data_IF_955068712511
#
_entry.id   IF_955068712511
#
_cell.length_a   1.000
_cell.length_b   1.000
_cell.length_c   1.000
_cell.angle_alpha   90.00
_cell.angle_beta   90.00
_cell.angle_gamma   90.00
#
_symmetry.space_group_name_H-M   'P 1'
#
loop_
_entity.id
_entity.type
_entity.pdbx_description
1 polymer ?
#
# COMPACT_ATOMS: atom_id res chain seq x y z
N UNK A 1 24.73 34.92 -62.95
CA UNK A 1 24.23 36.06 -62.50
C UNK A 1 23.71 35.85 -61.20
N UNK A 2 24.16 36.75 -60.16
CA UNK A 2 24.07 36.93 -58.92
C UNK A 2 24.19 35.98 -57.83
N UNK A 3 24.98 35.61 -57.06
CA UNK A 3 25.80 36.44 -56.39
C UNK A 3 24.50 36.38 -54.77
N UNK A 4 24.63 35.84 -54.43
CA UNK A 4 25.69 35.74 -52.76
C UNK A 4 24.21 36.46 -51.52
N UNK A 5 24.72 36.18 -50.19
CA UNK A 5 24.33 36.82 -49.00
C UNK A 5 23.09 36.19 -47.92
N UNK A 6 23.38 35.58 -47.11
CA UNK A 6 23.37 36.06 -45.41
C UNK A 6 23.83 34.64 -44.48
N UNK A 7 24.75 34.44 -44.07
CA UNK A 7 24.51 33.45 -42.96
C UNK A 7 24.59 34.68 -41.82
N UNK A 8 23.46 33.92 -40.94
CA UNK A 8 23.22 35.02 -39.70
C UNK A 8 23.64 33.50 -38.06
N UNK A 9 24.83 33.82 -37.74
CA UNK A 9 24.96 33.00 -36.47
C UNK A 9 24.30 33.53 -34.97
N UNK A 10 23.27 32.92 -34.67
CA UNK A 10 22.75 33.22 -33.41
C UNK A 10 23.53 32.07 -32.13
N UNK A 11 24.09 32.89 -31.67
CA UNK A 11 24.59 32.63 -29.78
C UNK A 11 23.80 33.22 -29.33
N UNK A 12 23.67 31.97 -28.24
CA UNK A 12 22.73 32.28 -27.16
C UNK A 12 23.38 32.03 -26.23
N UNK A 13 23.48 32.62 -25.29
CA UNK A 13 24.03 32.48 -24.12
C UNK A 13 23.45 31.97 -22.89
N UNK A 14 24.52 30.99 -21.82
CA UNK A 14 24.23 30.34 -20.94
C UNK A 14 23.47 31.23 -19.60
N UNK A 15 22.11 30.56 -19.63
CA UNK A 15 21.95 31.67 -17.70
C UNK A 15 22.95 31.60 -16.60
N UNK A 16 23.21 32.33 -15.80
CA UNK A 16 23.65 31.92 -14.92
C UNK A 16 23.43 31.51 -13.78
N UNK A 17 23.90 30.72 -12.45
CA UNK A 17 23.91 29.69 -12.23
C UNK A 17 23.51 30.97 -10.64
N UNK A 18 22.58 30.80 -9.87
CA UNK A 18 22.20 31.65 -8.62
C UNK A 18 23.23 31.08 -7.40
N UNK A 19 23.61 32.14 -7.26
CA UNK A 19 24.42 31.82 -5.54
C UNK A 19 23.08 30.98 -4.57
N UNK A 20 23.88 30.15 -3.97
CA UNK A 20 23.22 29.23 -2.51
C UNK A 20 23.33 30.56 -1.56
N UNK A 21 22.68 30.95 -1.23
CA UNK A 21 22.66 31.95 0.26
C UNK A 21 22.34 30.77 1.57
N UNK A 22 23.17 30.76 2.52
CA UNK A 22 23.55 29.96 3.47
C UNK A 22 22.23 31.05 4.52
N UNK A 23 21.21 30.26 4.72
CA UNK A 23 20.17 30.40 5.44
C UNK A 23 19.91 29.56 6.99
N UNK A 24 19.81 29.72 7.93
CA UNK A 24 19.65 29.33 9.26
C UNK A 24 18.87 28.41 8.80
N UNK A 25 18.79 26.98 9.57
CA UNK A 25 17.63 26.01 9.77
C UNK A 25 16.94 26.12 11.08
N UNK A 26 15.31 26.09 10.72
CA UNK A 26 14.67 26.25 12.22
C UNK A 26 14.65 25.19 12.47
N UNK A 27 15.08 25.22 14.45
CA UNK A 27 14.81 23.77 15.01
C UNK A 27 12.98 23.46 15.45
N UNK A 28 12.24 22.81 14.64
CA UNK A 28 10.80 22.61 14.92
C UNK A 28 10.73 21.47 15.83
N UNK A 29 10.43 21.63 17.30
CA UNK A 29 10.25 21.03 18.23
C UNK A 29 9.02 19.90 17.76
N UNK A 30 8.96 18.86 17.37
CA UNK A 30 7.87 17.68 17.13
C UNK A 30 7.10 17.58 18.47
N UNK A 31 6.18 18.34 18.45
CA UNK A 31 5.15 17.58 19.63
C UNK A 31 4.16 16.71 19.00
N UNK A 32 4.10 15.34 19.56
CA UNK A 32 3.41 14.48 19.13
C UNK A 32 1.84 14.44 19.61
N UNK A 33 0.67 14.69 18.66
CA UNK A 33 -0.26 14.58 19.14
C UNK A 33 -0.87 13.27 19.77
N UNK A 34 -1.62 12.97 20.85
CA UNK A 34 -1.86 11.88 21.16
C UNK A 34 -3.05 11.41 21.28
N UNK A 35 -3.67 10.49 20.19
CA UNK A 35 -5.10 9.96 20.12
C UNK A 35 -5.05 8.54 19.34
N UNK A 36 -5.50 7.45 20.30
CA UNK A 36 -6.13 6.59 19.54
C UNK A 36 -5.05 5.27 19.43
N UNK A 37 -4.57 4.53 20.84
CA UNK A 37 -3.66 3.39 20.43
C UNK A 37 -4.55 2.00 19.70
N UNK A 38 -4.26 1.73 18.55
CA UNK A 38 -3.64 0.93 18.31
C UNK A 38 -2.50 0.42 18.63
N UNK A 39 -2.20 0.15 19.50
CA UNK A 39 -0.86 -0.43 20.06
C UNK A 39 0.24 -0.95 18.94
N UNK A 40 0.86 -0.04 18.51
CA UNK A 40 2.56 -0.02 17.70
C UNK A 40 2.76 -1.47 18.45
N UNK A 41 3.08 -2.63 18.69
CA UNK A 41 3.80 -3.14 18.90
C UNK A 41 4.56 -3.53 17.89
N UNK A 42 6.29 -3.19 17.81
CA UNK A 42 6.50 -4.09 16.73
C UNK A 42 6.02 -5.46 16.81
N UNK A 43 5.82 -5.99 15.65
CA UNK A 43 5.56 -7.27 15.31
C UNK A 43 5.83 -8.25 16.40
N UNK A 44 4.97 -8.87 17.09
CA UNK A 44 5.39 -9.64 17.96
C UNK A 44 6.13 -11.03 17.24
N UNK A 45 7.35 -10.89 17.18
CA UNK A 45 8.28 -11.60 15.96
C UNK A 45 7.46 -13.45 16.52
N UNK A 46 6.73 -13.51 15.47
CA UNK A 46 5.78 -14.36 15.28
C UNK A 46 6.73 -16.24 15.67
N UNK A 47 6.94 -16.09 17.28
CA UNK A 47 7.21 -17.80 17.85
C UNK A 47 5.92 -18.26 17.78
N UNK A 48 6.08 -18.76 16.56
CA UNK A 48 5.01 -19.93 16.26
C UNK A 48 5.46 -21.31 17.33
N UNK A 49 4.72 -22.02 17.74
CA UNK A 49 4.84 -23.09 18.81
C UNK A 49 6.22 -23.59 17.89
N UNK A 50 7.10 -23.10 18.74
CA UNK A 50 8.39 -23.63 18.06
C UNK A 50 8.99 -25.16 17.81
N UNK A 51 8.97 -25.31 16.49
CA UNK A 51 9.64 -26.16 15.53
C UNK A 51 10.36 -26.31 16.02
N UNK A 52 10.32 -27.94 16.49
CA UNK A 52 11.49 -28.71 17.35
C UNK A 52 12.81 -28.66 16.37
N UNK A 53 14.28 -28.99 16.72
CA UNK A 53 14.75 -28.86 15.48
C UNK A 53 14.97 -29.85 14.76
N UNK A 54 14.13 -30.88 14.75
CA UNK A 54 13.89 -31.87 14.25
C UNK A 54 13.20 -31.64 13.23
N UNK A 55 11.65 -31.20 13.35
CA UNK A 55 11.09 -30.58 12.41
C UNK A 55 11.73 -29.68 11.43
N UNK A 56 12.36 -28.86 11.64
CA UNK A 56 12.73 -28.30 10.92
C UNK A 56 14.13 -29.12 9.94
N UNK A 57 14.95 -30.16 10.11
CA UNK A 57 15.00 -30.76 8.73
C UNK A 57 14.76 -31.76 8.58
N UNK A 58 12.68 -31.96 8.02
CA UNK A 58 12.08 -32.22 7.48
C UNK A 58 11.26 -31.82 6.66
N UNK A 59 10.87 -30.23 6.85
CA UNK A 59 10.72 -29.07 6.35
C UNK A 59 11.67 -28.80 4.51
N UNK A 60 11.87 -30.40 4.23
CA UNK A 60 12.79 -29.83 2.29
C UNK A 60 12.19 -29.13 1.44
N UNK A 61 10.60 -29.10 1.55
CA UNK A 61 9.84 -28.09 0.47
C UNK A 61 10.20 -26.96 0.74
N UNK A 62 9.78 -26.50 2.15
CA UNK A 62 10.18 -24.80 2.45
C UNK A 62 11.34 -24.66 2.38
N UNK A 63 12.62 -25.02 2.54
CA UNK A 63 14.02 -25.26 3.00
C UNK A 63 14.41 -24.72 1.23
N UNK A 64 13.95 -25.30 0.12
CA UNK A 64 14.49 -25.47 -1.33
C UNK A 64 13.15 -23.68 -1.74
N UNK A 65 12.39 -23.63 -1.32
CA UNK A 65 11.42 -22.40 -1.69
C UNK A 65 12.01 -21.20 -0.86
N UNK A 66 12.60 -21.49 0.26
CA UNK A 66 13.52 -20.17 0.96
C UNK A 66 14.40 -19.98 0.34
N UNK A 67 15.63 -21.15 -0.40
CA UNK A 67 16.54 -20.74 -1.20
C UNK A 67 16.10 -19.83 -2.27
N UNK A 68 14.88 -20.17 -3.01
CA UNK A 68 14.35 -19.41 -4.09
C UNK A 68 13.88 -18.29 -3.79
N UNK A 69 13.55 -18.35 -2.60
CA UNK A 69 12.59 -16.96 -2.13
C UNK A 69 13.61 -15.39 -1.87
N UNK A 70 14.76 -16.40 -1.45
CA UNK A 70 16.01 -15.54 -1.43
C UNK A 70 16.50 -14.90 -2.23
N UNK A 71 16.78 -15.46 -3.64
CA UNK A 71 17.72 -15.26 -4.95
C UNK A 71 16.55 -13.93 -5.34
N UNK A 72 15.00 -14.13 -5.63
CA UNK A 72 14.06 -13.37 -6.04
C UNK A 72 13.82 -11.91 -5.15
N UNK A 73 14.13 -11.85 -3.69
CA UNK A 73 14.27 -10.88 -3.35
C UNK A 73 15.71 -10.16 -3.09
N UNK A 74 16.79 -10.57 -3.17
CA UNK A 74 17.74 -10.20 -2.76
C UNK A 74 18.27 -8.85 -4.02
N UNK A 75 17.33 -8.66 -4.85
CA UNK A 75 17.60 -7.32 -5.93
C UNK A 75 16.64 -6.13 -4.66
N UNK A 76 15.72 -6.53 -4.30
CA UNK A 76 14.70 -5.40 -3.91
C UNK A 76 15.59 -5.31 -2.31
N UNK A 77 16.51 -5.46 -1.71
CA UNK A 77 16.64 -4.90 -0.68
C UNK A 77 18.12 -4.47 -0.22
N UNK A 78 18.45 -4.10 0.45
CA UNK A 78 19.88 -3.54 1.02
C UNK A 78 19.98 -4.26 2.09
N UNK A 79 20.82 -5.36 2.53
CA UNK A 79 21.37 -5.73 3.79
C UNK A 79 22.40 -5.17 4.17
N UNK A 80 22.08 -4.46 5.68
CA UNK A 80 23.26 -3.88 6.27
C UNK A 80 23.80 -4.55 7.45
N UNK A 81 24.75 -4.48 7.99
CA UNK A 81 25.71 -5.04 9.34
C UNK A 81 24.36 -4.48 10.36
N UNK A 82 24.38 -5.62 11.73
CA UNK A 82 23.60 -5.15 13.07
C UNK A 82 24.29 -4.15 13.37
N UNK A 83 25.10 -3.81 13.71
CA UNK A 83 26.29 -2.80 13.98
C UNK A 83 26.59 -1.39 13.22
N UNK A 84 26.17 -1.47 12.40
CA UNK A 84 26.56 -0.33 10.87
C UNK A 84 24.34 0.52 11.29
N UNK A 85 24.71 1.71 11.36
CA UNK A 85 22.99 3.06 11.23
C UNK A 85 23.15 2.75 9.69
N UNK A 86 22.43 2.62 9.21
CA UNK A 86 21.84 2.53 7.69
C UNK A 86 21.49 3.75 7.71
N UNK A 87 21.25 3.98 6.10
CA UNK A 87 20.76 5.34 5.68
C UNK A 87 18.99 5.88 6.19
N UNK A 88 18.54 4.75 6.82
CA UNK A 88 17.07 4.53 7.33
C UNK A 88 16.22 4.62 6.12
N UNK A 89 16.47 4.15 4.86
CA UNK A 89 15.74 3.33 3.74
C UNK A 89 15.31 2.49 4.02
N UNK A 90 13.60 2.18 3.61
CA UNK A 90 12.51 1.21 4.24
C UNK A 90 12.81 0.06 3.97
N UNK A 91 13.99 -0.39 2.79
CA UNK A 91 14.19 -1.49 2.39
C UNK A 91 16.22 -1.69 2.91
N UNK A 92 16.20 -1.16 3.64
CA UNK A 92 17.22 -1.24 4.73
C UNK A 92 16.51 -2.40 5.21
N UNK A 93 17.94 -3.52 5.88
CA UNK A 93 17.27 -4.81 6.65
C UNK A 93 18.27 -5.66 7.10
N UNK A 94 18.35 -5.79 8.29
CA UNK A 94 19.80 -6.43 8.82
C UNK A 94 19.82 -7.97 8.32
N UNK A 95 20.64 -9.01 8.20
CA UNK A 95 20.80 -10.44 7.68
C UNK A 95 19.26 -11.07 8.31
N UNK A 96 18.88 -10.84 10.04
CA UNK A 96 18.32 -11.46 10.49
C UNK A 96 16.77 -11.32 10.23
N UNK A 97 16.40 -9.50 9.98
CA UNK A 97 15.06 -9.18 9.54
C UNK A 97 14.96 -10.00 7.79
N UNK A 98 16.27 -9.91 7.03
CA UNK A 98 15.99 -10.57 5.49
C UNK A 98 15.37 -11.82 5.66
N UNK A 99 16.26 -12.57 6.49
CA UNK A 99 15.70 -13.92 6.91
C UNK A 99 14.34 -14.48 7.02
N UNK A 100 13.80 -13.26 7.84
CA UNK A 100 12.33 -13.44 8.38
C UNK A 100 11.46 -12.70 7.13
N UNK A 101 11.95 -12.02 6.69
CA UNK A 101 10.98 -11.48 5.15
C UNK A 101 11.21 -12.83 4.11
N UNK A 102 11.85 -13.56 4.16
CA UNK A 102 12.27 -14.91 2.81
C UNK A 102 11.43 -15.36 2.95
N UNK A 103 11.39 -16.26 4.67
CA UNK A 103 10.48 -16.93 5.40
C UNK A 103 8.97 -16.69 5.50
N UNK A 104 8.53 -15.81 5.36
CA UNK A 104 7.27 -14.93 5.44
C UNK A 104 6.86 -14.99 3.41
N UNK A 105 7.64 -14.79 2.74
CA UNK A 105 7.11 -14.28 1.09
C UNK A 105 7.18 -16.23 0.82
N UNK A 106 8.56 -16.37 1.12
CA UNK A 106 7.88 -18.20 1.07
C UNK A 106 7.09 -19.07 1.81
N UNK A 107 6.54 -19.03 2.36
CA UNK A 107 5.67 -19.26 3.29
C UNK A 107 3.84 -19.04 3.11
N UNK A 108 3.75 -17.81 2.61
CA UNK A 108 2.64 -17.31 1.21
C UNK A 108 2.90 -18.46 -0.23
N UNK A 109 3.76 -18.37 -0.64
CA UNK A 109 3.73 -18.97 -1.88
C UNK A 109 3.23 -20.40 -1.77
N UNK A 110 3.47 -21.01 -0.65
CA UNK A 110 3.77 -22.49 -0.12
C UNK A 110 2.22 -22.34 0.52
N UNK A 111 1.15 -21.65 0.38
CA UNK A 111 -0.04 -21.84 0.84
C UNK A 111 -0.17 -22.17 2.49
N UNK A 112 0.93 -21.69 3.02
CA UNK A 112 1.06 -21.65 4.65
C UNK A 112 0.89 -20.32 5.91
N UNK A 113 -0.19 -19.88 5.15
CA UNK A 113 -0.36 -18.92 5.81
C UNK A 113 -1.73 -17.90 5.95
N UNK A 114 -2.42 -17.20 6.21
CA UNK A 114 -3.62 -16.80 6.10
C UNK A 114 -4.18 -15.98 4.81
N UNK A 115 -3.01 -15.34 4.88
CA UNK A 115 -2.82 -14.72 2.99
C UNK A 115 -2.83 -15.70 2.01
N UNK A 116 -3.76 -16.31 1.29
CA UNK A 116 -3.99 -16.99 0.32
C UNK A 116 -3.87 -16.51 -1.09
N UNK A 117 -3.06 -17.24 -2.15
CA UNK A 117 -3.01 -16.42 -3.58
C UNK A 117 -3.81 -17.81 -4.33
N UNK A 118 -5.24 -17.56 -4.59
CA UNK A 118 -5.75 -18.51 -5.56
C UNK A 118 -5.98 -17.92 -6.67
N UNK A 119 -5.15 -18.56 -7.43
CA UNK A 119 -5.28 -18.45 -8.52
C UNK A 119 -6.63 -19.50 -10.24
N UNK A 120 -7.18 -20.26 -9.10
CA UNK A 120 -8.06 -21.18 -9.94
C UNK A 120 -8.73 -20.83 -10.88
N UNK A 121 -9.26 -19.88 -11.06
CA UNK A 121 -10.13 -18.70 -12.27
C UNK A 121 -9.46 -18.41 -13.38
N UNK A 122 -8.10 -18.10 -13.15
CA UNK A 122 -6.93 -17.86 -14.01
C UNK A 122 -7.01 -18.60 -14.98
N UNK A 123 -6.29 -18.69 -16.82
CA UNK A 123 -6.37 -19.19 -17.47
C UNK A 123 -5.00 -19.75 -17.52
N UNK A 124 -4.03 -19.15 -16.50
CA UNK A 124 -2.79 -19.27 -16.52
C UNK A 124 -2.48 -19.47 -14.53
N UNK A 125 -2.82 -20.38 -14.18
CA UNK A 125 -2.81 -20.14 -12.25
C UNK A 125 -1.40 -19.89 -12.04
N UNK A 126 -0.52 -20.66 -12.31
CA UNK A 126 0.67 -20.62 -11.93
C UNK A 126 1.39 -18.99 -12.61
N UNK A 127 1.53 -18.70 -14.06
CA UNK A 127 1.55 -17.60 -14.07
C UNK A 127 1.67 -16.43 -12.80
N UNK A 128 0.36 -16.25 -12.85
CA UNK A 128 -1.07 -15.25 -11.29
C UNK A 128 0.19 -15.71 -10.86
N UNK A 129 0.18 -16.80 -10.23
CA UNK A 129 0.72 -16.86 -8.65
C UNK A 129 2.48 -16.16 -8.63
N UNK A 130 2.97 -16.24 -9.84
CA UNK A 130 4.14 -15.69 -10.16
C UNK A 130 4.66 -13.80 -9.80
N UNK A 131 3.36 -13.20 -10.85
CA UNK A 131 3.09 -12.55 -10.74
C UNK A 131 2.99 -11.60 -9.80
N UNK A 132 1.62 -12.28 -8.67
CA UNK A 132 1.13 -12.09 -7.44
C UNK A 132 2.25 -11.80 -6.70
N UNK A 133 3.39 -13.08 -6.75
CA UNK A 133 4.48 -12.58 -5.75
C UNK A 133 5.59 -11.91 -5.70
N UNK A 134 5.39 -11.51 -6.68
CA UNK A 134 6.65 -10.24 -7.59
C UNK A 134 5.97 -9.08 -6.77
N UNK A 135 4.66 -8.54 -7.28
CA UNK A 135 3.88 -7.63 -6.52
C UNK A 135 4.10 -7.23 -4.56
N UNK A 136 3.59 -8.77 -4.35
CA UNK A 136 4.15 -8.98 -2.97
C UNK A 136 5.72 -8.15 -2.46
N UNK A 137 6.34 -8.95 -3.14
CA UNK A 137 7.91 -8.97 -3.02
C UNK A 137 8.27 -7.18 -3.15
N UNK A 138 7.31 -6.67 -4.23
CA UNK A 138 7.67 -5.04 -4.36
C UNK A 138 7.22 -4.28 -2.72
N UNK A 139 5.62 -4.84 -2.55
CA UNK A 139 5.29 -4.32 -1.32
C UNK A 139 5.81 -4.14 -0.29
N UNK A 140 6.73 -5.25 -0.02
CA UNK A 140 7.52 -5.65 1.35
C UNK A 140 9.04 -4.70 1.14
N UNK A 141 9.19 -4.31 0.16
CA UNK A 141 10.58 -3.79 0.05
C UNK A 141 10.26 -2.37 0.98
N UNK A 142 8.91 -2.27 1.72
CA UNK A 142 8.64 -1.20 2.25
C UNK A 142 8.32 -1.16 3.68
N UNK A 143 8.41 -0.55 5.10
CA UNK A 143 8.23 -1.42 5.96
C UNK A 143 6.94 -1.21 6.70
N UNK A 144 5.96 -0.28 6.05
CA UNK A 144 4.18 -0.54 6.07
C UNK A 144 4.17 -1.52 5.36
N UNK A 145 4.81 -1.85 3.88
CA UNK A 145 4.24 -3.24 3.11
C UNK A 145 4.57 -4.41 4.05
N UNK A 146 5.51 -4.52 4.73
CA UNK A 146 6.12 -5.80 5.45
C UNK A 146 5.31 -6.31 6.40
N UNK A 147 4.84 -5.01 7.75
CA UNK A 147 4.24 -5.10 8.63
C UNK A 147 2.43 -5.46 8.09
N UNK A 148 1.89 -5.00 7.05
CA UNK A 148 0.65 -5.29 6.04
C UNK A 148 0.01 -6.76 5.96
N UNK A 149 1.64 -7.33 5.04
CA UNK A 149 2.00 -8.62 4.60
C UNK A 149 2.54 -9.63 5.87
N UNK A 150 2.77 -9.04 6.57
CA UNK A 150 2.73 -9.65 7.76
C UNK A 150 1.57 -10.00 8.47
N UNK A 151 1.05 -9.11 8.99
CA UNK A 151 -0.53 -9.19 9.41
C UNK A 151 -1.56 -9.83 8.96
N UNK A 152 -1.29 -10.38 7.42
CA UNK A 152 -2.37 -10.47 6.62
C UNK A 152 -1.94 -11.60 6.54
N UNK A 153 -0.76 -12.42 6.70
CA UNK A 153 0.16 -13.42 6.43
C UNK A 153 -0.21 -14.47 7.91
N UNK A 154 -0.14 -13.67 9.14
CA UNK A 154 -0.90 -14.48 10.31
C UNK A 154 -2.06 -13.82 10.90
N UNK A 155 -3.13 -13.82 10.33
CA UNK A 155 -4.16 -12.78 10.23
C UNK A 155 -5.44 -13.67 11.52
N UNK A 156 -4.80 -13.75 12.72
CA UNK A 156 -4.93 -13.95 14.52
C UNK A 156 -5.07 -12.98 14.95
N UNK A 157 -6.57 -13.14 15.63
CA UNK A 157 -7.18 -11.89 16.57
C UNK A 157 -7.71 -12.73 17.51
N UNK A 158 -7.80 -12.33 18.92
CA UNK A 158 -8.44 -12.56 20.04
C UNK A 158 -9.74 -11.93 20.33
N UNK A 159 -10.72 -12.74 19.81
CA UNK A 159 -12.18 -12.35 20.16
C UNK A 159 -12.86 -12.52 21.51
N UNK A 160 -13.51 -12.50 22.42
CA UNK A 160 -14.21 -13.25 23.65
C UNK A 160 -13.31 -14.14 24.20
N UNK A 161 -11.83 -14.11 24.67
CA UNK A 161 -10.54 -14.53 25.05
C UNK A 161 -10.26 -16.08 23.69
N UNK A 162 -11.03 -16.23 22.49
CA UNK A 162 -10.68 -17.07 21.57
C UNK A 162 -9.85 -16.48 20.57
N UNK A 163 -8.77 -17.30 19.76
CA UNK A 163 -8.08 -17.20 18.72
C UNK A 163 -9.08 -17.24 17.55
N UNK A 164 -8.99 -16.36 16.75
CA UNK A 164 -10.18 -16.87 15.32
C UNK A 164 -8.64 -16.21 14.57
N UNK A 165 -8.78 -17.07 13.49
CA UNK A 165 -8.18 -17.11 12.06
C UNK A 165 -8.80 -16.11 11.12
N UNK A 166 -8.50 -15.61 10.50
CA UNK A 166 -9.40 -14.97 9.17
C UNK A 166 -9.09 -14.73 8.04
N UNK A 167 -8.87 -15.40 6.59
CA UNK A 167 -7.86 -15.84 5.40
C UNK A 167 -8.06 -14.14 4.64
N UNK A 168 -7.47 -13.96 4.30
CA UNK A 168 -7.09 -13.05 2.65
C UNK A 168 -7.51 -13.69 1.28
N UNK A 169 -7.86 -13.84 0.64
CA UNK A 169 -7.40 -14.42 -0.97
C UNK A 169 -7.18 -13.53 -2.17
N UNK A 170 -6.09 -13.49 -2.40
CA UNK A 170 -5.91 -12.88 -3.49
C UNK A 170 -5.95 -13.83 -4.76
N UNK A 171 -7.29 -13.22 -5.62
CA UNK A 171 -7.74 -13.95 -6.65
C UNK A 171 -7.30 -13.13 -8.18
N UNK A 172 -7.58 -13.60 -9.15
CA UNK A 172 -7.69 -12.87 -10.61
C UNK A 172 -9.15 -12.00 -10.64
N UNK A 173 -8.48 -10.94 -11.06
CA UNK A 173 -9.68 -10.07 -11.59
C UNK A 173 -9.65 -10.23 -13.22
N UNK A 174 -11.15 -11.05 -13.36
CA UNK A 174 -11.28 -11.24 -14.97
C UNK A 174 -12.97 -10.36 -15.93
N UNK A 175 -12.59 -10.34 -16.76
CA UNK A 175 -13.28 -9.77 -17.87
C UNK A 175 -13.99 -10.87 -18.80
N UNK A 176 -14.73 -11.34 -19.24
CA UNK A 176 -15.00 -11.48 -20.61
C UNK A 176 -13.98 -12.78 -20.40
N UNK A 177 -13.10 -13.74 -19.55
CA UNK A 177 -12.34 -14.76 -19.37
C UNK A 177 -11.03 -14.36 -19.45
N UNK A 178 -10.60 -12.87 -19.98
CA UNK A 178 -9.30 -12.53 -19.97
C UNK A 178 -9.00 -11.22 -18.78
N UNK A 179 -7.80 -10.76 -18.48
CA UNK A 179 -7.31 -10.34 -17.09
C UNK A 179 -8.13 -9.18 -17.02
N UNK A 180 -8.68 -8.39 -16.24
CA UNK A 180 -9.36 -6.96 -15.65
C UNK A 180 -8.38 -6.05 -15.65
N UNK A 181 -8.26 -5.27 -16.29
CA UNK A 181 -7.01 -4.25 -15.68
C UNK A 181 -7.95 -2.73 -15.85
N UNK A 182 -8.89 -3.00 -15.24
CA UNK A 182 -9.52 -1.58 -15.43
C UNK A 182 -10.35 -1.45 -13.41
N UNK A 183 -9.86 -2.44 -13.03
CA UNK A 183 -9.79 -1.99 -11.27
C UNK A 183 -9.57 -2.98 -10.65
N UNK A 184 -8.94 -2.97 -9.66
CA UNK A 184 -8.53 -4.35 -8.49
C UNK A 184 -10.23 -3.79 -7.42
N UNK A 185 -10.70 -5.42 -6.71
CA UNK A 185 -11.96 -4.92 -6.16
C UNK A 185 -11.57 -5.86 -4.92
N UNK A 186 -11.76 -5.19 -3.50
CA UNK A 186 -12.10 -6.10 -2.63
C UNK A 186 -13.34 -6.20 -2.48
N UNK A 187 -14.20 -7.51 -2.66
CA UNK A 187 -15.17 -7.52 -2.11
C UNK A 187 -15.50 -8.36 -0.45
N UNK A 188 -16.52 -7.86 0.59
CA UNK A 188 -16.86 -8.30 1.36
C UNK A 188 -18.58 -7.25 1.56
N UNK A 189 -18.66 -8.43 2.99
CA UNK A 189 -19.90 -7.35 3.33
C UNK A 189 -19.43 -6.62 4.74
N UNK A 190 -19.04 -5.52 5.06
CA UNK A 190 -18.58 -4.95 5.91
C UNK A 190 -20.22 -4.57 6.86
N UNK A 191 -20.45 -5.51 7.55
CA UNK A 191 -21.94 -5.16 8.15
C UNK A 191 -21.08 -4.59 9.60
N UNK A 192 -21.55 -3.81 10.48
CA UNK A 192 -21.21 -3.48 11.95
C UNK A 192 -21.31 -4.82 12.79
N UNK A 193 -20.29 -5.07 13.56
CA UNK A 193 -20.07 -6.12 14.14
C UNK A 193 -19.35 -7.51 13.65
N UNK A 194 -19.20 -7.30 12.45
CA UNK A 194 -18.46 -7.98 11.80
C UNK A 194 -16.85 -7.24 11.12
N UNK A 195 -17.40 -6.96 9.76
CA UNK A 195 -15.66 -6.83 8.90
C UNK A 195 -16.09 -5.00 9.73
N UNK A 196 -16.99 -4.26 10.05
CA UNK A 196 -16.84 -3.18 11.18
C UNK A 196 -16.98 -2.58 12.34
N UNK A 197 -16.76 -1.68 13.01
CA UNK A 197 -16.87 -1.51 14.36
C UNK A 197 -18.25 -1.70 14.88
N UNK A 198 -19.01 -2.32 16.14
CA UNK A 198 -20.27 -1.70 16.31
C UNK A 198 -20.61 -0.65 16.51
N UNK A 199 -21.70 -0.93 17.37
CA UNK A 199 -22.71 0.12 17.30
C UNK A 199 -21.96 1.83 18.46
N UNK A 200 -20.84 0.87 19.36
CA UNK A 200 -20.34 0.83 20.22
C UNK A 200 -18.94 1.62 19.99
N UNK A 201 -18.46 1.28 18.78
CA UNK A 201 -17.36 1.50 18.30
C UNK A 201 -16.49 0.30 18.50
N UNK A 202 -16.55 -0.50 19.00
CA UNK A 202 -15.99 -1.87 19.21
C UNK A 202 -15.48 -2.61 18.01
N UNK A 203 -14.23 -3.07 17.63
CA UNK A 203 -14.22 -3.75 16.54
C UNK A 203 -14.60 -5.19 16.17
N UNK A 204 -15.64 -5.00 15.31
CA UNK A 204 -16.35 -6.13 15.19
C UNK A 204 -15.31 -7.25 15.14
N UNK A 205 -15.87 -8.86 14.46
CA UNK A 205 -15.00 -9.97 14.86
C UNK A 205 -14.48 -9.94 13.44
N UNK A 206 -14.44 -9.43 13.14
CA UNK A 206 -13.39 -9.76 11.35
C UNK A 206 -14.50 -10.86 10.92
N UNK A 207 -14.34 -10.90 9.43
CA UNK A 207 -14.45 -12.16 8.27
C UNK A 207 -13.05 -12.27 6.89
N UNK A 208 -13.86 -13.24 6.95
CA UNK A 208 -12.63 -13.89 5.36
C UNK A 208 -13.19 -12.38 4.41
N UNK A 209 -11.95 -12.54 3.95
CA UNK A 209 -12.33 -11.50 2.87
C UNK A 209 -11.65 -12.37 1.14
N UNK A 210 -11.56 -11.52 0.02
CA UNK A 210 -11.12 -11.76 -0.99
C UNK A 210 -11.19 -10.90 -1.69
N UNK A 211 -9.85 -10.83 -2.50
CA UNK A 211 -9.30 -9.65 -3.43
C UNK A 211 -9.08 -10.06 -4.91
N UNK A 212 -10.10 -9.30 -5.84
CA UNK A 212 -9.70 -9.57 -7.22
C UNK A 212 -8.57 -8.63 -7.59
N UNK A 213 -7.51 -9.10 -8.31
CA UNK A 213 -6.92 -8.14 -8.72
C UNK A 213 -6.14 -8.61 -10.17
N UNK A 214 -5.07 -8.14 -10.67
CA UNK A 214 -4.39 -8.34 -12.15
C UNK A 214 -3.11 -7.85 -12.09
N UNK A 215 -2.26 -9.06 -11.45
CA UNK A 215 -0.89 -8.63 -10.58
C UNK A 215 -0.01 -8.21 -12.13
N UNK A 216 1.28 -7.50 -11.35
CA UNK A 216 1.76 -7.60 -12.65
C UNK A 216 1.47 -6.40 -13.96
N UNK A 217 0.14 -5.86 -14.32
CA UNK A 217 -0.45 -4.84 -14.79
C UNK A 217 -0.87 -3.74 -14.09
N UNK A 218 -0.62 -2.51 -14.58
CA UNK A 218 -1.19 -1.34 -13.87
C UNK A 218 -2.43 -1.20 -14.47
N UNK A 219 -3.12 -0.72 -13.71
CA UNK A 219 -4.54 -0.51 -13.52
C UNK A 219 -4.73 0.83 -14.16
N UNK A 220 -5.44 0.62 -15.33
CA UNK A 220 -5.98 1.49 -16.28
C UNK A 220 -7.29 2.59 -15.56
N UNK A 221 -7.55 3.34 -15.34
CA UNK A 221 -8.54 4.07 -14.75
C UNK A 221 -8.73 5.13 -15.76
N UNK A 222 -10.78 4.68 -16.09
CA UNK A 222 -10.86 5.65 -17.84
C UNK A 222 -10.76 6.99 -17.37
N UNK A 223 -9.82 7.87 -17.80
CA UNK A 223 -9.85 9.31 -18.00
C UNK A 223 -9.24 9.32 -16.53
N UNK A 224 -8.14 8.77 -16.36
CA UNK A 224 -7.65 8.48 -14.89
C UNK A 224 -5.98 8.16 -15.33
N UNK A 225 -5.20 8.52 -14.10
CA UNK A 225 -3.68 8.10 -14.55
C UNK A 225 -3.86 6.28 -13.88
N UNK A 226 -3.09 6.24 -14.44
CA UNK A 226 -2.66 4.42 -14.61
C UNK A 226 -2.16 4.25 -13.23
N UNK A 227 -2.30 3.73 -12.44
CA UNK A 227 -1.89 3.09 -11.22
C UNK A 227 -0.88 2.22 -10.99
N UNK A 228 0.40 1.64 -10.99
CA UNK A 228 0.95 0.54 -11.04
C UNK A 228 0.23 -0.51 -9.78
N UNK A 229 0.45 -1.55 -10.14
CA UNK A 229 -0.63 -3.09 -9.47
C UNK A 229 0.09 -3.32 -8.26
N UNK A 230 1.55 -3.07 -7.39
CA UNK A 230 1.63 -2.92 -6.03
C UNK A 230 1.03 -2.23 -5.43
N UNK A 231 1.12 -0.84 -6.04
CA UNK A 231 -0.08 0.01 -5.18
C UNK A 231 -1.51 -0.07 -4.91
N UNK A 232 -2.19 -0.77 -6.36
CA UNK A 232 -3.51 -1.24 -6.19
C UNK A 232 -3.82 -2.54 -5.53
N UNK A 233 -2.86 -3.40 -5.31
CA UNK A 233 -2.85 -4.80 -4.71
C UNK A 233 -2.31 -3.82 -3.21
N UNK A 234 -1.53 -3.36 -3.03
CA UNK A 234 -1.47 -2.48 -1.16
C UNK A 234 -2.72 -1.91 -0.84
N UNK A 235 -2.87 -1.23 -1.39
CA UNK A 235 -4.84 -0.28 -1.37
C UNK A 235 -5.74 -1.61 -0.91
N UNK A 236 -5.93 -2.33 -1.89
CA UNK A 236 -7.13 -3.59 -1.99
C UNK A 236 -6.79 -4.37 -0.51
N UNK A 237 -5.19 -4.60 0.03
CA UNK A 237 -4.80 -5.35 0.86
C UNK A 237 -5.07 -4.55 2.50
N UNK A 238 -5.18 -2.89 2.33
CA UNK A 238 -5.79 -2.11 3.88
C UNK A 238 -7.21 -2.76 3.67
N UNK A 239 -7.91 -2.17 2.82
CA UNK A 239 -9.54 -3.09 2.86
C UNK A 239 -9.48 -4.21 3.46
N UNK A 240 -8.50 -5.84 3.18
CA UNK A 240 -8.90 -6.75 3.74
C UNK A 240 -8.68 -6.71 4.94
N UNK A 241 -7.30 -5.99 5.54
CA UNK A 241 -6.51 -5.47 6.88
C UNK A 241 -7.80 -5.61 7.63
N UNK A 242 -8.57 -4.64 7.19
CA UNK A 242 -9.48 -3.64 7.86
C UNK A 242 -10.72 -4.45 8.13
N UNK A 243 -11.23 -5.16 7.50
CA UNK A 243 -12.41 -5.94 7.02
C UNK A 243 -12.05 -7.12 8.00
N UNK A 244 -10.28 -8.01 7.61
CA UNK A 244 -10.39 -8.85 8.93
C UNK A 244 -10.29 -8.76 10.13
N UNK A 245 -10.11 -7.32 10.60
CA UNK A 245 -9.81 -7.03 11.87
C UNK A 245 -11.26 -6.32 12.17
N UNK A 246 -12.16 -6.26 11.77
CA UNK A 246 -13.60 -5.94 12.06
C UNK A 246 -13.69 -4.42 12.52
N UNK A 247 -12.50 -3.48 11.47
CA UNK A 247 -12.21 -2.07 12.02
C UNK A 247 -12.13 -1.52 10.87
N UNK A 248 -13.31 -2.08 9.48
CA UNK A 248 -13.35 -0.98 7.93
C UNK A 248 -13.95 0.22 8.50
N UNK A 249 -14.12 1.01 8.26
CA UNK A 249 -14.66 2.30 8.34
C UNK A 249 -15.99 2.16 7.46
N UNK A 250 -17.27 1.97 7.77
CA UNK A 250 -18.02 2.06 7.01
C UNK A 250 -18.69 2.97 6.46
N UNK A 251 -18.26 4.08 7.34
CA UNK A 251 -19.21 5.47 7.55
C UNK A 251 -19.43 6.02 6.15
N UNK A 252 -20.06 7.05 5.80
CA UNK A 252 -20.08 8.28 4.97
C UNK A 252 -18.43 8.91 4.93
N UNK A 253 -18.33 9.53 4.19
CA UNK A 253 -16.72 11.05 4.39
C UNK A 253 -18.06 11.79 4.51
N UNK A 254 -17.40 12.41 5.53
CA UNK A 254 -18.50 13.34 5.98
C UNK A 254 -16.95 14.86 5.66
N UNK A 255 -17.97 16.27 5.71
CA UNK A 255 -17.37 17.51 5.37
C UNK A 255 -16.57 17.72 6.29
N UNK A 256 -16.74 17.43 7.98
CA UNK A 256 -15.53 17.36 8.83
C UNK A 256 -14.42 16.32 8.84
N UNK A 257 -14.45 15.65 8.05
CA UNK A 257 -13.23 14.58 7.82
C UNK A 257 -12.05 15.50 7.36
N UNK A 258 -11.93 17.03 7.11
CA UNK A 258 -10.84 17.51 6.53
C UNK A 258 -10.29 18.26 7.65
N UNK A 259 -10.81 18.44 8.30
CA UNK A 259 -10.02 18.90 9.98
C UNK A 259 -10.56 20.40 9.76
N UNK A 260 -10.53 21.41 10.99
CA UNK A 260 -11.24 22.55 10.97
C UNK A 260 -9.59 23.18 9.75
N UNK A 261 -10.08 24.77 9.19
CA UNK A 261 -8.74 25.36 8.61
C UNK A 261 -8.33 25.83 9.74
N UNK A 262 -6.81 25.24 9.60
CA UNK A 262 -5.73 25.77 9.94
C UNK A 262 -4.82 26.90 9.93
N UNK A 263 -6.04 28.08 10.18
CA UNK A 263 -5.33 29.68 10.35
C UNK A 263 -4.11 29.94 9.90
N UNK A 264 -3.12 29.30 11.30
CA UNK A 264 -2.02 29.58 11.77
C UNK A 264 -0.79 29.14 10.39
N UNK A 265 -1.51 28.35 9.28
CA UNK A 265 -0.44 27.62 8.42
C UNK A 265 -0.05 28.38 7.13
N UNK A 266 -0.80 30.23 7.46
CA UNK A 266 -0.29 30.83 6.27
C UNK A 266 -0.91 31.04 5.45
N UNK A 267 -0.74 32.12 4.49
CA UNK A 267 -1.68 31.66 3.39
C UNK A 267 -1.91 30.54 2.69
N UNK A 268 -0.45 30.04 2.27
CA UNK A 268 -0.64 28.66 0.56
C UNK A 268 -0.77 27.57 1.79
N UNK A 269 -0.66 27.58 3.13
CA UNK A 269 -1.54 26.54 3.66
C UNK A 269 -3.30 25.99 4.13
N UNK A 270 -3.49 27.64 3.27
CA UNK A 270 -4.96 27.85 3.88
C UNK A 270 -5.39 27.42 2.38
N UNK A 271 -4.66 27.82 1.55
CA UNK A 271 -5.18 27.80 -0.19
C UNK A 271 -5.05 26.09 -0.47
N UNK A 272 -4.04 24.92 0.51
CA UNK A 272 -3.68 23.89 0.29
C UNK A 272 -5.02 23.12 1.04
N UNK A 273 -5.15 23.52 2.24
CA UNK A 273 -6.91 22.96 2.95
C UNK A 273 -7.99 23.24 2.20
N UNK A 274 -7.88 24.52 2.18
CA UNK A 274 -9.23 24.32 1.09
C UNK A 274 -9.37 23.73 -0.29
N UNK A 275 -8.53 23.28 -1.26
CA UNK A 275 -8.30 22.42 -2.11
C UNK A 275 -8.91 20.79 -1.69
N UNK A 276 -8.01 20.74 -0.16
CA UNK A 276 -8.65 19.23 0.46
C UNK A 276 -10.15 19.28 0.46
N UNK A 277 -10.34 20.25 0.78
CA UNK A 277 -12.10 20.75 1.48
C UNK A 277 -12.79 20.37 0.57
N UNK A 278 -12.47 20.96 -1.00
CA UNK A 278 -13.34 20.77 -1.96
C UNK A 278 -13.15 19.22 -2.77
N UNK A 279 -12.30 18.67 -2.71
CA UNK A 279 -12.00 17.36 -2.89
C UNK A 279 -12.63 16.25 -2.28
N UNK A 280 -12.67 16.67 -0.43
CA UNK A 280 -13.70 16.33 0.24
C UNK A 280 -15.56 16.40 0.23
N UNK A 281 -15.36 17.93 -0.19
CA UNK A 281 -17.25 17.65 -0.42
C UNK A 281 -17.67 17.30 -1.98
N UNK A 282 -16.52 16.75 -3.03
CA UNK A 282 -16.70 16.58 -3.86
C UNK A 282 -17.07 15.07 -3.82
N UNK A 283 -16.49 14.25 -2.94
CA UNK A 283 -16.17 12.76 -2.58
C UNK A 283 -17.41 12.57 -1.63
N UNK A 284 -17.74 13.60 -0.62
CA UNK A 284 -19.24 13.45 -0.32
C UNK A 284 -20.46 13.27 -0.95
N UNK A 285 -20.28 14.70 -2.12
CA UNK A 285 -21.25 14.25 -2.82
C UNK A 285 -21.47 13.30 -4.11
N UNK A 286 -20.84 12.62 -4.25
CA UNK A 286 -20.42 11.41 -4.95
C UNK A 286 -20.42 9.97 -4.16
N UNK A 287 -20.77 10.21 -3.16
CA UNK A 287 -20.77 8.96 -2.04
C UNK A 287 -19.57 8.34 -2.20
N UNK A 288 -18.30 8.24 -2.04
CA UNK A 288 -17.61 7.89 -1.58
C UNK A 288 -17.79 7.15 -0.07
N UNK A 289 -17.04 5.97 0.67
CA UNK A 289 -17.36 5.56 1.48
C UNK A 289 -16.11 5.81 2.17
N UNK A 290 -16.43 6.09 3.98
CA UNK A 290 -15.16 6.64 4.79
C UNK A 290 -14.01 5.58 4.46
N UNK A 291 -14.21 4.44 4.23
CA UNK A 291 -13.27 3.34 4.23
C UNK A 291 -12.40 3.35 3.41
N UNK A 292 -12.64 4.20 2.24
CA UNK A 292 -11.52 4.78 0.91
C UNK A 292 -10.41 5.58 1.36
N UNK A 293 -11.33 6.24 1.82
CA UNK A 293 -10.31 7.48 2.79
C UNK A 293 -9.20 6.96 3.70
N UNK A 294 -9.71 5.94 4.63
CA UNK A 294 -8.86 4.93 5.26
C UNK A 294 -8.09 4.25 4.67
N UNK A 295 -8.13 3.63 3.50
CA UNK A 295 -7.09 2.73 2.76
C UNK A 295 -6.30 3.60 1.75
N UNK A 296 -6.80 5.16 2.08
CA UNK A 296 -5.99 5.68 1.03
C UNK A 296 -5.14 6.59 1.79
N UNK A 297 -5.37 6.91 2.95
CA UNK A 297 -4.52 7.70 4.09
C UNK A 297 -4.89 9.02 3.57
N UNK A 298 -6.46 9.44 3.69
CA UNK A 298 -7.09 11.08 3.51
C UNK A 298 -8.13 11.12 4.77
N UNK A 299 -7.83 12.47 4.98
CA UNK A 299 -8.98 13.30 5.86
C UNK A 299 -8.14 12.36 7.44
N UNK A 300 -9.05 12.18 8.14
CA UNK A 300 -9.23 12.18 9.38
C UNK A 300 -8.43 10.73 9.48
N UNK A 301 -7.90 9.91 8.45
CA UNK A 301 -6.86 8.50 8.68
C UNK A 301 -5.30 8.88 7.49
N UNK A 302 -5.22 10.35 7.44
CA UNK A 302 -4.04 10.45 7.08
C UNK A 302 -2.93 10.44 7.74
N UNK A 303 -3.27 10.12 8.95
CA UNK A 303 -1.47 9.53 10.11
C UNK A 303 -1.99 8.07 10.40
N UNK A 304 -2.79 7.43 9.92
CA UNK A 304 -2.96 5.92 10.14
C UNK A 304 -1.51 5.13 9.33
N UNK A 305 -1.83 4.46 10.03
CA UNK A 305 -0.17 3.11 9.80
C UNK A 305 -0.64 2.68 8.34
N UNK A 306 -1.49 1.76 7.91
CA UNK A 306 -1.32 1.39 7.02
C UNK A 306 -2.50 1.80 5.71
N UNK A 307 -1.74 2.78 5.56
CA UNK A 307 -2.24 3.62 4.12
C UNK A 307 -1.66 3.99 2.64
N UNK A 308 -2.29 3.52 1.64
CA UNK A 308 -1.65 3.77 0.47
C UNK A 308 -0.49 4.89 0.40
N UNK A 309 -0.71 6.19 0.95
CA UNK A 309 0.00 7.37 0.80
C UNK A 309 1.24 7.20 1.64
N UNK A 310 1.40 6.61 3.08
CA UNK A 310 2.58 5.83 3.64
C UNK A 310 2.85 5.10 2.74
N UNK A 311 2.49 3.93 2.53
CA UNK A 311 3.63 3.42 1.08
C UNK A 311 3.97 3.93 0.33
N UNK A 312 3.36 5.04 -0.71
CA UNK A 312 3.88 5.79 -1.71
C UNK A 312 4.83 6.34 -1.10
N UNK A 313 4.90 7.33 0.06
CA UNK A 313 5.80 8.08 0.82
C UNK A 313 7.20 7.17 0.90
N UNK A 314 7.11 5.79 1.27
CA UNK A 314 8.14 5.04 1.52
C UNK A 314 8.84 4.15 -0.02
N UNK A 315 7.59 4.05 -0.68
CA UNK A 315 8.43 4.13 -2.25
C UNK A 315 9.05 4.86 -2.87
N UNK A 316 8.76 6.10 -2.61
CA UNK A 316 9.72 7.52 -3.25
C UNK A 316 11.30 7.63 -2.17
N UNK A 317 10.74 7.24 -0.92
CA UNK A 317 12.29 6.72 -0.12
C UNK A 317 13.63 5.87 -0.55
N UNK A 318 12.51 4.20 -1.03
CA UNK A 318 12.98 3.37 -1.81
C UNK A 318 13.90 3.83 -3.06
N UNK A 319 13.19 4.34 -4.22
CA UNK A 319 13.95 4.84 -5.34
C UNK A 319 15.45 5.43 -4.64
N UNK A 320 15.53 6.13 -3.59
CA UNK A 320 16.90 6.26 -3.16
C UNK A 320 17.94 5.42 -3.29
N UNK A 321 17.73 4.28 -2.57
CA UNK A 321 18.51 2.90 -2.93
C UNK A 321 19.26 2.54 -3.90
N UNK A 322 18.66 2.81 -4.83
CA UNK A 322 19.21 2.40 -6.61
C UNK A 322 18.43 1.12 -6.54
N UNK A 323 17.47 0.51 -5.71
CA UNK A 323 16.65 -0.75 -5.86
C UNK A 323 15.18 -0.74 -6.15
N UNK A 324 14.87 0.66 -6.23
CA UNK A 324 13.50 1.05 -6.33
C UNK A 324 13.20 0.51 -7.63
N UNK A 325 11.54 0.41 -7.91
CA UNK A 325 10.88 0.62 -9.22
C UNK A 325 10.65 1.76 -10.06
N UNK A 326 10.19 1.55 -11.45
CA UNK A 326 10.39 2.91 -12.02
C UNK A 326 8.91 3.15 -11.52
N UNK A 327 9.33 4.62 -11.75
CA UNK A 327 8.21 5.80 -11.18
C UNK A 327 8.22 5.79 -9.82
N UNK A 328 8.99 5.12 -8.88
CA UNK A 328 8.95 5.40 -7.46
C UNK A 328 9.04 6.80 -7.27
N UNK A 329 10.29 7.65 -7.79
CA UNK A 329 10.29 8.78 -7.21
C UNK A 329 9.81 10.01 -7.59
N UNK A 330 8.98 9.21 -8.57
CA UNK A 330 7.85 10.38 -9.02
C UNK A 330 6.22 10.30 -8.68
N UNK A 331 6.30 8.86 -7.49
CA UNK A 331 4.62 8.69 -6.79
C UNK A 331 4.46 9.76 -6.28
N UNK A 332 2.87 10.10 -6.73
CA UNK A 332 2.80 11.59 -5.70
C UNK A 332 2.07 10.71 -4.82
N UNK A 333 1.33 11.47 -3.84
CA UNK A 333 0.82 11.48 -2.30
C UNK A 333 -0.63 11.32 -3.36
N UNK A 334 -1.77 10.86 -2.42
CA UNK A 334 -2.85 11.45 -3.17
C UNK A 334 -3.30 12.54 -1.63
N UNK A 335 -4.13 13.33 -2.65
CA UNK A 335 -5.09 14.66 -1.88
C UNK A 335 -6.16 14.38 -2.13
N UNK A 336 -6.56 13.69 -2.74
CA UNK A 336 -8.08 13.32 -2.97
C UNK A 336 -8.11 11.83 -3.28
N UNK A 337 -9.69 11.30 -3.21
CA UNK A 337 -10.24 10.32 -3.25
C UNK A 337 -10.92 10.47 -5.27
N UNK A 338 -10.70 9.00 -5.94
CA UNK A 338 -11.12 9.67 -7.41
C UNK A 338 -11.98 8.57 -7.30
N UNK A 339 -13.13 8.85 -7.08
CA UNK A 339 -14.06 7.66 -7.51
C UNK A 339 -14.51 7.21 -9.03
N UNK A 340 -14.08 6.12 -9.20
CA UNK A 340 -14.49 6.08 -10.88
C UNK A 340 -15.99 6.05 -10.91
N UNK A 341 -16.50 6.99 -11.46
CA UNK A 341 -17.88 6.88 -12.37
C UNK A 341 -17.51 6.17 -13.66
N UNK A 342 -17.30 4.61 -13.44
CA UNK A 342 -17.94 3.79 -14.54
C UNK A 342 -18.97 4.16 -15.09
N UNK A 343 -19.46 4.41 -16.49
CA UNK A 343 -20.66 4.38 -16.51
C UNK A 343 -21.56 2.91 -17.05
N UNK A 344 -21.39 2.26 -15.45
CA UNK A 344 -22.21 1.19 -15.76
C UNK A 344 -23.78 1.15 -15.95
N UNK A 345 -24.55 2.63 -15.86
CA UNK A 345 -25.25 2.94 -15.82
C UNK A 345 -26.02 3.61 -17.39
N UNK A 346 -25.25 3.06 -18.40
CA UNK A 346 -25.60 3.42 -19.62
C UNK A 346 -26.04 1.93 -20.14
N UNK A 347 -26.03 1.27 -19.50
CA UNK A 347 -26.47 -0.15 -20.27
C UNK A 347 -27.77 -0.82 -19.79
N UNK A 348 -28.47 -0.36 -18.82
CA UNK A 348 -29.76 -0.55 -18.35
C UNK A 348 -30.93 0.58 -18.77
N UNK A 349 -30.88 0.90 -19.65
CA UNK A 349 -32.14 1.20 -20.83
C UNK A 349 -32.76 0.36 -21.90
N UNK A 350 -33.46 -0.50 -21.65
CA UNK A 350 -34.55 -1.47 -22.44
C UNK A 350 -35.28 -2.40 -21.61
#
# INVERSE_FOLDING_TARGET
MFEDVFRATQSVAAPASPEVGSGASPTVAAERPSAGALAAGAPAAATGPGLTPFSQLLDLPGRIDRARAAQELASKFCIIDDDKPGEGLPNEVTAAEYEQIVRNYSDIRLGRTDLVIDGGTSQDPDAFKADMMDDIGDIMQTESGRELVGELAHNTRTVGGKEIHRQVRLMPSMLDGEPDTTGAITATMAYPGLGAPDEHGKPGTGEDTWTQITPNHDVGMSGGPVIRSDVALYHEMVHALHDTHGTLDAGSVEASDVGPIDATRGLLGIVDQLAAYDGVLEDASLGTRAKEHQATGLGRHAGDRFTENVYRAERRRVARSGKGLRGDASMAQRDRYTKFMGSYLDGIED
#
